data_IF_447696678405
#
_entry.id   IF_447696678405
#
_cell.length_a   1.000
_cell.length_b   1.000
_cell.length_c   1.000
_cell.angle_alpha   90.00
_cell.angle_beta   90.00
_cell.angle_gamma   90.00
#
_symmetry.space_group_name_H-M   'P 1'
#
loop_
_entity.id
_entity.type
_entity.pdbx_description
1 polymer ?
#
# COMPACT_ATOMS: atom_id res chain seq x y z
N UNK A 1 0.02 20.18 19.41
CA UNK A 1 -0.16 18.55 20.29
C UNK A 1 0.42 18.57 21.80
N UNK A 2 2.16 18.36 21.61
CA UNK A 2 2.85 18.59 22.67
C UNK A 2 2.55 19.60 23.41
N UNK A 3 2.99 21.18 22.62
CA UNK A 3 3.09 22.50 23.14
C UNK A 3 1.35 22.53 23.87
N UNK A 4 0.37 22.34 23.53
CA UNK A 4 -0.68 22.77 23.73
C UNK A 4 -0.58 22.49 25.46
N UNK A 5 -0.14 21.05 25.59
CA UNK A 5 -0.28 20.41 26.97
C UNK A 5 0.60 20.88 28.00
N UNK A 6 1.58 22.15 27.35
CA UNK A 6 2.77 22.89 28.24
C UNK A 6 3.81 22.27 28.73
N UNK A 7 3.74 21.12 27.64
CA UNK A 7 5.17 20.53 26.98
C UNK A 7 5.61 20.85 25.60
N UNK A 8 6.29 21.56 25.70
CA UNK A 8 7.00 21.93 24.30
C UNK A 8 8.12 21.08 23.77
N UNK A 9 8.24 20.11 23.02
CA UNK A 9 8.70 19.13 22.28
C UNK A 9 9.17 19.67 21.27
N UNK A 10 10.61 19.86 20.95
CA UNK A 10 11.04 20.17 19.65
C UNK A 10 11.01 18.89 18.56
N UNK A 11 10.40 19.66 17.10
CA UNK A 11 10.06 18.37 16.11
C UNK A 11 11.29 17.35 15.84
N UNK A 12 12.22 18.23 16.18
CA UNK A 12 13.54 17.37 15.89
C UNK A 12 13.44 16.10 16.82
N UNK A 13 13.17 15.37 18.33
CA UNK A 13 13.67 14.91 19.37
C UNK A 13 11.99 14.05 19.20
N UNK A 14 10.73 14.74 18.61
CA UNK A 14 9.77 13.68 18.02
C UNK A 14 10.13 12.88 17.02
N UNK A 15 10.95 13.35 15.67
CA UNK A 15 11.05 12.85 14.53
C UNK A 15 12.74 11.59 14.85
N UNK A 16 12.96 12.09 16.13
CA UNK A 16 14.26 10.92 16.61
C UNK A 16 13.88 9.73 17.47
N UNK A 17 12.57 10.11 18.11
CA UNK A 17 11.66 9.10 18.90
C UNK A 17 11.15 8.34 18.21
N UNK A 18 10.19 8.95 16.98
CA UNK A 18 9.64 8.20 15.99
C UNK A 18 10.53 6.81 15.21
N UNK A 19 11.84 7.24 15.09
CA UNK A 19 12.78 6.92 14.51
C UNK A 19 13.57 5.98 14.91
N UNK A 20 14.43 5.97 16.57
CA UNK A 20 14.29 4.44 17.35
C UNK A 20 13.13 4.24 17.55
N UNK A 21 12.33 4.00 17.98
CA UNK A 21 11.13 2.97 17.38
C UNK A 21 10.64 2.15 16.59
N UNK A 22 10.79 2.89 15.35
CA UNK A 22 10.53 2.21 14.14
C UNK A 22 11.87 1.37 13.77
N UNK A 23 13.16 1.66 14.64
CA UNK A 23 13.95 0.83 14.40
C UNK A 23 14.09 -0.76 15.43
N UNK A 24 13.48 0.32 16.48
CA UNK A 24 13.37 -1.05 17.59
C UNK A 24 12.48 -2.23 17.15
N UNK A 25 11.01 -1.84 16.54
CA UNK A 25 10.26 -2.74 15.96
C UNK A 25 10.68 -3.64 14.61
N UNK A 26 11.68 -2.97 13.80
CA UNK A 26 12.15 -3.93 12.74
C UNK A 26 12.59 -5.24 13.02
N UNK A 27 12.68 -5.97 13.99
CA UNK A 27 12.68 -7.82 14.40
C UNK A 27 11.06 -7.71 14.02
N UNK A 28 10.11 -7.26 14.42
CA UNK A 28 8.86 -8.08 14.66
C UNK A 28 8.23 -7.57 13.05
N UNK A 29 8.49 -6.25 12.52
CA UNK A 29 8.27 -6.25 10.81
C UNK A 29 8.83 -7.29 10.15
N UNK A 30 10.14 -7.64 10.08
CA UNK A 30 11.20 -8.60 9.13
C UNK A 30 10.19 -9.98 9.85
N UNK A 31 9.84 -10.41 11.13
CA UNK A 31 9.27 -11.63 10.90
C UNK A 31 7.86 -11.41 10.62
N UNK A 32 7.23 -10.78 10.70
CA UNK A 32 5.13 -10.64 9.92
C UNK A 32 5.80 -10.66 8.50
N UNK A 33 6.86 -10.20 7.67
CA UNK A 33 7.03 -10.14 6.79
C UNK A 33 7.20 -12.33 6.29
N UNK A 34 8.00 -12.34 6.88
CA UNK A 34 8.08 -14.04 6.69
C UNK A 34 7.04 -14.85 7.00
N UNK A 35 6.17 -14.23 8.15
CA UNK A 35 5.10 -14.77 8.61
C UNK A 35 3.79 -14.94 7.24
N UNK A 36 3.94 -13.49 6.92
CA UNK A 36 3.06 -13.39 5.66
C UNK A 36 3.47 -14.44 4.64
N UNK A 37 4.74 -14.18 3.90
CA UNK A 37 5.31 -14.89 2.58
C UNK A 37 5.11 -16.36 2.78
N UNK A 38 4.38 -16.97 3.84
CA UNK A 38 4.37 -18.60 4.25
C UNK A 38 2.74 -18.80 3.75
N UNK A 39 1.94 -17.48 3.66
CA UNK A 39 0.88 -18.06 3.40
C UNK A 39 0.31 -18.52 2.22
N UNK A 40 -0.70 -19.44 2.12
CA UNK A 40 -0.88 -19.69 0.83
C UNK A 40 -1.85 -18.80 -0.53
N UNK A 41 -2.32 -18.00 0.46
CA UNK A 41 -2.91 -16.67 -0.48
C UNK A 41 -2.65 -15.61 0.34
N UNK A 42 -2.16 -14.60 -0.69
CA UNK A 42 -1.71 -13.09 -0.64
C UNK A 42 -2.24 -12.10 -1.26
N UNK A 43 -3.00 -11.37 -0.43
CA UNK A 43 -3.24 -10.09 -0.74
C UNK A 43 -2.31 -9.23 -1.34
N UNK A 44 -1.69 -8.47 -2.61
CA UNK A 44 -1.04 -7.09 -2.85
C UNK A 44 -1.92 -6.01 -3.21
N UNK A 45 -1.39 -4.93 -2.81
CA UNK A 45 -1.78 -3.73 -3.35
C UNK A 45 -1.15 -2.50 -2.69
N UNK A 46 -1.56 -1.41 -3.27
CA UNK A 46 -0.34 -0.23 -3.65
C UNK A 46 -1.23 1.14 -3.19
N UNK A 47 -1.10 1.59 -2.54
CA UNK A 47 -1.66 3.27 -2.32
C UNK A 47 -0.63 4.63 -2.35
N UNK A 48 -0.74 5.42 -3.14
CA UNK A 48 -0.26 6.83 -3.74
C UNK A 48 -0.18 7.80 -2.30
N UNK A 49 1.35 8.00 -2.32
CA UNK A 49 0.69 9.36 -1.47
C UNK A 49 1.48 10.89 -1.60
N UNK A 50 1.54 11.71 -1.32
CA UNK A 50 2.44 13.14 -0.82
C UNK A 50 2.91 12.85 0.04
N UNK A 51 4.48 13.04 -0.40
CA UNK A 51 5.52 13.48 0.33
C UNK A 51 6.00 14.33 -0.45
N UNK A 52 5.66 15.44 1.39
CA UNK A 52 6.77 16.85 1.45
C UNK A 52 8.07 16.66 1.55
N UNK A 53 8.79 17.24 0.37
CA UNK A 53 9.93 17.22 0.38
C UNK A 53 10.72 18.61 0.68
N UNK A 54 11.37 18.94 1.60
CA UNK A 54 12.08 20.32 1.85
C UNK A 54 12.71 20.77 0.89
N UNK A 55 12.70 22.25 0.51
CA UNK A 55 13.00 23.14 -0.86
C UNK A 55 13.07 22.69 -2.23
N UNK A 56 11.72 21.96 -2.29
CA UNK A 56 11.06 21.32 -3.71
C UNK A 56 10.04 22.15 -4.30
N UNK A 57 9.45 22.64 -2.85
CA UNK A 57 8.31 23.81 -3.58
C UNK A 57 6.86 22.69 -3.68
N UNK A 58 6.72 21.76 -4.28
CA UNK A 58 5.68 20.51 -4.67
C UNK A 58 5.76 19.52 -3.71
N UNK A 59 5.11 18.71 -3.54
CA UNK A 59 5.37 17.48 -2.84
C UNK A 59 5.33 16.23 -3.89
N UNK A 60 6.58 15.11 -3.71
CA UNK A 60 6.50 14.14 -4.78
C UNK A 60 5.74 13.05 -4.41
N UNK A 61 4.67 12.59 -5.28
CA UNK A 61 4.09 11.13 -4.98
C UNK A 61 5.09 10.00 -4.81
N UNK A 62 5.08 9.10 -3.78
CA UNK A 62 5.22 8.07 -3.40
C UNK A 62 4.60 6.87 -2.92
N UNK A 63 4.63 5.88 -2.21
CA UNK A 63 3.97 4.66 -2.72
C UNK A 63 4.07 3.56 -1.51
N UNK A 64 2.71 3.40 -0.69
CA UNK A 64 3.12 2.56 0.07
C UNK A 64 2.51 1.63 -0.65
N UNK A 65 3.10 -0.09 -0.75
CA UNK A 65 2.59 -1.30 -1.02
C UNK A 65 2.27 -1.96 0.18
N UNK A 66 1.20 -2.80 0.19
CA UNK A 66 1.22 -3.77 0.97
C UNK A 66 0.93 -5.18 0.71
N UNK A 67 1.60 -5.90 1.82
CA UNK A 67 1.20 -7.31 1.73
C UNK A 67 0.27 -7.83 2.89
N UNK A 68 -0.71 -9.12 2.59
CA UNK A 68 -1.75 -9.21 3.55
C UNK A 68 -1.89 -10.53 3.33
N UNK A 69 -1.86 -11.65 4.53
CA UNK A 69 -2.67 -12.69 4.58
C UNK A 69 -3.53 -13.05 3.98
N UNK A 70 -4.05 -13.47 3.05
CA UNK A 70 -5.64 -13.73 2.86
C UNK A 70 -5.87 -14.85 3.34
N UNK A 71 -5.72 -15.69 3.80
CA UNK A 71 -6.09 -17.10 4.92
C UNK A 71 -5.47 -17.09 5.85
N UNK A 72 -5.73 -17.02 7.16
CA UNK A 72 -5.40 -17.55 9.11
C UNK A 72 -5.63 -16.45 9.19
N UNK A 73 -4.65 -15.95 10.41
CA UNK A 73 -4.83 -14.96 11.07
C UNK A 73 -4.56 -13.70 10.39
N UNK A 74 -4.99 -12.16 10.34
CA UNK A 74 -5.05 -11.29 9.38
C UNK A 74 -3.52 -10.50 9.89
N UNK A 75 -2.25 -10.46 9.03
CA UNK A 75 -0.94 -10.10 8.99
C UNK A 75 -0.79 -8.45 7.86
N UNK A 76 -0.78 -7.70 7.76
CA UNK A 76 0.07 -6.70 7.30
C UNK A 76 1.31 -5.85 7.68
N UNK A 77 1.82 -6.17 6.43
CA UNK A 77 3.18 -5.19 6.05
C UNK A 77 2.89 -4.77 5.10
N UNK A 78 3.60 -3.03 5.61
CA UNK A 78 3.83 -2.57 4.64
C UNK A 78 5.38 -2.04 4.01
N UNK A 79 5.20 -1.39 3.02
CA UNK A 79 6.77 -1.16 1.93
C UNK A 79 6.46 0.34 1.68
N UNK A 80 7.57 0.85 1.63
CA UNK A 80 7.96 2.49 1.21
C UNK A 80 8.51 2.43 0.15
N UNK A 81 8.20 2.90 -1.11
CA UNK A 81 9.01 3.20 -2.23
C UNK A 81 8.32 4.54 -2.95
N UNK A 82 9.78 4.83 -3.13
CA UNK A 82 9.31 6.34 -4.24
C UNK A 82 8.98 6.01 -5.52
N UNK A 83 8.44 4.86 -6.03
CA UNK A 83 8.08 3.97 -6.94
C UNK A 83 6.92 3.34 -7.08
N UNK A 84 5.97 3.45 -8.70
CA UNK A 84 5.07 2.35 -8.71
C UNK A 84 5.79 1.42 -9.42
N UNK A 85 6.78 1.12 -10.06
CA UNK A 85 7.42 0.37 -10.91
C UNK A 85 7.10 -1.11 -10.68
N UNK A 86 7.46 -1.87 -11.89
CA UNK A 86 7.07 -3.45 -11.71
C UNK A 86 8.31 -4.09 -10.57
N UNK A 87 9.59 -2.92 -10.93
CA UNK A 87 10.36 -3.78 -10.07
C UNK A 87 10.10 -4.13 -8.79
N UNK A 88 9.46 -2.92 -7.90
CA UNK A 88 8.97 -3.03 -6.86
C UNK A 88 7.69 -3.91 -6.56
N UNK A 89 6.58 -4.33 -7.69
CA UNK A 89 5.90 -5.38 -7.63
C UNK A 89 6.26 -6.98 -7.62
N UNK A 90 7.58 -6.79 -8.54
CA UNK A 90 8.68 -8.38 -8.06
C UNK A 90 8.87 -8.49 -6.94
N UNK A 91 9.73 -7.33 -6.69
CA UNK A 91 10.72 -7.47 -5.57
C UNK A 91 9.54 -7.80 -3.88
N UNK A 92 8.65 -7.70 -3.94
CA UNK A 92 7.55 -7.52 -2.80
C UNK A 92 7.77 -9.56 -3.13
N UNK A 93 7.10 -9.95 -4.05
CA UNK A 93 6.64 -11.05 -3.77
C UNK A 93 7.86 -12.00 -4.01
N UNK A 94 8.84 -11.52 -4.62
CA UNK A 94 9.93 -12.02 -4.98
C UNK A 94 9.86 -13.71 -5.66
N UNK A 95 9.97 -14.97 -4.52
CA UNK A 95 9.85 -16.02 -4.96
C UNK A 95 8.64 -16.82 -4.65
N UNK A 96 7.41 -16.17 -4.24
CA UNK A 96 6.35 -16.46 -3.99
C UNK A 96 5.76 -17.58 -4.85
N UNK A 97 5.47 -18.57 -4.35
CA UNK A 97 4.97 -19.45 -5.16
C UNK A 97 3.27 -20.14 -5.04
N UNK A 98 2.37 -19.13 -4.07
CA UNK A 98 1.35 -19.48 -3.57
C UNK A 98 0.18 -18.70 -4.67
N UNK A 99 -1.12 -18.47 -4.55
CA UNK A 99 -1.65 -17.46 -5.41
C UNK A 99 -1.67 -15.88 -4.56
N UNK A 100 -1.39 -14.62 -5.60
CA UNK A 100 -1.62 -13.60 -5.10
C UNK A 100 -2.93 -13.09 -5.86
N UNK A 101 -3.88 -12.42 -4.80
CA UNK A 101 -4.85 -11.43 -4.85
C UNK A 101 -4.81 -9.82 -4.95
N UNK A 102 -4.63 -9.52 -6.50
CA UNK A 102 -4.35 -8.24 -6.79
C UNK A 102 -5.45 -7.69 -7.89
N UNK A 103 -5.10 -6.67 -7.95
CA UNK A 103 -5.94 -5.60 -9.01
C UNK A 103 -5.03 -5.71 -10.70
N UNK A 104 -5.88 -5.34 -11.46
CA UNK A 104 -5.65 -5.73 -12.64
C UNK A 104 -4.44 -4.48 -13.13
N UNK A 105 -3.51 -4.15 -12.03
CA UNK A 105 -2.13 -3.06 -12.34
C UNK A 105 -0.89 -4.21 -13.37
N UNK A 106 -0.77 -3.84 -14.79
CA UNK A 106 0.27 -4.19 -15.33
C UNK A 106 1.50 -4.47 -14.34
N UNK A 107 2.26 -3.72 -13.69
CA UNK A 107 2.88 -3.70 -12.43
C UNK A 107 3.39 -5.38 -12.20
N UNK A 108 2.06 -6.34 -12.06
CA UNK A 108 2.18 -7.42 -11.34
C UNK A 108 2.43 -8.47 -12.44
N UNK A 109 2.08 -8.47 -13.82
CA UNK A 109 2.60 -9.23 -14.59
C UNK A 109 3.12 -10.50 -14.95
N UNK A 110 4.51 -10.20 -14.78
CA UNK A 110 5.47 -10.32 -14.47
C UNK A 110 5.84 -11.68 -13.91
N UNK A 111 5.48 -11.90 -12.58
CA UNK A 111 5.23 -12.60 -11.37
C UNK A 111 4.80 -14.32 -11.88
N UNK A 112 5.40 -14.86 -11.68
CA UNK A 112 6.04 -16.31 -11.59
C UNK A 112 4.52 -16.84 -10.48
N UNK A 113 4.02 -16.63 -9.94
CA UNK A 113 2.68 -17.05 -9.08
C UNK A 113 1.65 -17.23 -9.95
N UNK A 114 1.07 -17.80 -9.05
CA UNK A 114 -0.99 -18.25 -9.54
C UNK A 114 -1.59 -16.80 -8.99
N UNK A 115 -2.47 -16.13 -9.99
CA UNK A 115 -3.01 -14.82 -9.67
C UNK A 115 -4.18 -14.78 -9.95
N UNK A 116 -5.14 -14.33 -8.80
CA UNK A 116 -6.71 -14.08 -8.55
C UNK A 116 -6.74 -12.21 -8.96
N UNK A 117 -7.93 -12.21 -9.16
CA UNK A 117 -8.57 -10.53 -9.17
C UNK A 117 -9.17 -10.48 -8.13
N UNK A 118 -8.65 -9.11 -7.52
CA UNK A 118 -9.02 -8.69 -6.56
C UNK A 118 -10.83 -8.11 -6.38
N UNK A 119 -11.40 -8.67 -5.68
CA UNK A 119 -13.25 -8.47 -5.98
C UNK A 119 -13.54 -7.36 -5.40
N UNK A 120 -12.96 -6.59 -4.45
CA UNK A 120 -13.35 -5.17 -4.61
C UNK A 120 -13.06 -3.91 -5.29
N UNK A 121 -11.75 -4.62 -5.84
CA UNK A 121 -11.56 -3.89 -7.22
C UNK A 121 -12.45 -3.92 -8.32
N UNK A 122 -12.90 -4.97 -8.68
CA UNK A 122 -13.77 -5.60 -9.70
C UNK A 122 -14.97 -4.72 -9.30
N UNK A 123 -15.84 -4.59 -7.87
CA UNK A 123 -17.34 -4.08 -7.72
C UNK A 123 -17.13 -2.41 -7.78
N UNK A 124 -15.58 -2.11 -7.30
CA UNK A 124 -15.10 -0.64 -7.52
C UNK A 124 -15.41 0.25 -8.94
N UNK A 125 -15.24 -0.78 -9.75
CA UNK A 125 -14.87 -0.47 -11.00
C UNK A 125 -16.57 -0.52 -11.49
N UNK A 126 -16.91 -1.77 -11.33
CA UNK A 126 -18.49 -1.59 -12.01
C UNK A 126 -19.66 -0.61 -11.30
N UNK A 127 -19.56 -0.18 -10.32
CA UNK A 127 -19.83 0.85 -9.48
C UNK A 127 -19.85 2.60 -10.35
N UNK A 128 -18.27 2.61 -10.48
CA UNK A 128 -17.70 3.52 -11.41
C UNK A 128 -18.28 3.93 -12.59
N UNK A 129 -18.68 2.51 -13.36
CA UNK A 129 -19.32 2.75 -14.72
C UNK A 129 -20.67 3.02 -14.26
N UNK A 130 -21.22 2.40 -13.35
CA UNK A 130 -22.58 2.68 -13.74
C UNK A 130 -22.99 3.89 -13.40
N UNK A 131 -22.41 4.51 -12.24
CA UNK A 131 -22.80 6.23 -11.85
C UNK A 131 -22.26 6.98 -13.23
N UNK A 132 -20.77 6.73 -14.09
CA UNK A 132 -20.92 7.40 -15.44
C UNK A 132 -21.96 7.44 -16.36
N UNK A 133 -22.61 6.16 -16.29
CA UNK A 133 -23.34 5.78 -16.88
C UNK A 133 -24.80 6.82 -16.77
N UNK A 134 -25.22 6.72 -15.28
CA UNK A 134 -26.32 7.80 -14.86
C UNK A 134 -26.18 9.12 -15.20
N UNK A 135 -24.95 9.65 -14.55
CA UNK A 135 -24.10 11.20 -14.82
C UNK A 135 -24.46 11.51 -16.12
N UNK A 136 -23.95 10.63 -17.40
CA UNK A 136 -24.18 10.99 -18.92
C UNK A 136 -25.74 10.88 -19.16
N UNK A 137 -26.36 10.30 -18.58
CA UNK A 137 -28.33 10.01 -19.09
C UNK A 137 -28.80 11.05 -18.45
N UNK A 138 -28.47 12.08 -17.20
CA UNK A 138 -28.61 13.24 -16.67
C UNK A 138 -28.41 14.40 -17.02
N UNK A 139 -26.92 14.04 -17.58
CA UNK A 139 -26.54 15.65 -18.37
C UNK A 139 -27.55 15.76 -20.09
N UNK A 140 -27.49 14.63 -20.85
CA UNK A 140 -28.52 14.68 -21.68
C UNK A 140 -30.09 15.08 -21.83
N UNK A 141 -30.22 14.93 -20.79
CA UNK A 141 -31.95 15.50 -20.56
C UNK A 141 -31.98 17.16 -19.87
N UNK A 142 -30.98 17.80 -20.55
CA UNK A 142 -30.99 19.22 -19.92
C UNK A 142 -30.16 19.70 -21.40
#
# INVERSE_FOLDING_TARGET
MFASEGVPIAPSTLAHLFKSGAQSLKVLYDRMVELIMKCEILHVDETFLKLAVPGHGKCKTVYFWCRMTGVGPPMVAFHFSPSRSQDVAQLLPGDYSGTIIRDSYIGYEKLACEAACCWAHYRRRVFNAIKQVLLKARGCLT
#
